data_IF_049483265359
#
_entry.id   IF_049483265359
#
_cell.length_a   1.000
_cell.length_b   1.000
_cell.length_c   1.000
_cell.angle_alpha   90.00
_cell.angle_beta   90.00
_cell.angle_gamma   90.00
#
_symmetry.space_group_name_H-M   'P 1'
#
loop_
_entity.id
_entity.type
_entity.pdbx_description
1 polymer ?
#
# COMPACT_ATOMS: atom_id res chain seq x y z
N UNK A 1 -60.40 5.89 -9.13
CA UNK A 1 -59.31 7.39 -9.12
C UNK A 1 -58.19 6.99 -8.63
N UNK A 2 -57.28 7.05 -9.28
CA UNK A 2 -55.93 7.10 -8.95
C UNK A 2 -54.86 6.20 -8.30
N UNK A 3 -54.03 6.12 -9.43
CA UNK A 3 -52.81 4.95 -8.92
C UNK A 3 -51.48 5.55 -8.15
N UNK A 4 -50.49 4.84 -7.27
CA UNK A 4 -49.42 5.17 -7.37
C UNK A 4 -48.12 4.08 -7.17
N UNK A 5 -47.35 3.73 -8.54
CA UNK A 5 -46.29 3.00 -8.85
C UNK A 5 -45.66 2.47 -7.64
N UNK A 6 -45.08 1.26 -7.86
CA UNK A 6 -43.63 0.72 -7.26
C UNK A 6 -43.22 0.26 -8.26
N UNK A 7 -41.50 1.19 -8.17
CA UNK A 7 -40.85 1.48 -9.47
C UNK A 7 -39.94 -0.14 -9.42
N UNK A 8 -39.38 -0.70 -10.34
CA UNK A 8 -38.52 -1.75 -10.85
C UNK A 8 -38.11 -2.23 -9.57
N UNK A 9 -37.93 -3.95 -9.61
CA UNK A 9 -36.98 -5.24 -9.32
C UNK A 9 -37.16 -5.41 -10.94
N UNK A 10 -35.45 -5.63 -11.49
CA UNK A 10 -35.55 -6.03 -12.33
C UNK A 10 -34.83 -7.32 -12.63
N UNK A 11 -36.00 -8.21 -13.10
CA UNK A 11 -35.59 -9.55 -12.85
C UNK A 11 -35.06 -10.10 -14.49
N UNK A 12 -33.91 -10.88 -14.33
CA UNK A 12 -32.74 -11.75 -15.32
C UNK A 12 -33.44 -11.89 -16.16
N UNK A 13 -33.51 -11.78 -17.60
CA UNK A 13 -34.25 -12.34 -18.25
C UNK A 13 -33.26 -13.60 -19.04
N UNK A 14 -33.66 -14.77 -19.39
CA UNK A 14 -32.52 -15.70 -20.08
C UNK A 14 -32.67 -15.33 -21.78
N UNK A 15 -31.30 -15.52 -22.02
CA UNK A 15 -31.39 -15.14 -23.49
C UNK A 15 -31.28 -16.71 -23.95
N UNK A 16 -32.89 -17.24 -24.31
CA UNK A 16 -33.08 -18.11 -24.84
C UNK A 16 -32.47 -17.80 -27.07
N UNK A 17 -31.28 -18.16 -27.45
CA UNK A 17 -30.60 -18.17 -28.58
C UNK A 17 -31.83 -18.89 -29.38
N UNK A 18 -32.83 -18.38 -30.34
CA UNK A 18 -33.10 -19.36 -30.89
C UNK A 18 -32.24 -18.50 -32.70
N UNK A 19 -31.07 -20.31 -32.95
CA UNK A 19 -31.00 -20.03 -34.15
C UNK A 19 -31.37 -21.74 -34.92
N UNK A 20 -31.60 -21.24 -35.50
CA UNK A 20 -32.64 -22.27 -36.52
C UNK A 20 -31.54 -23.48 -36.85
N UNK A 21 -31.67 -25.09 -36.56
CA UNK A 21 -30.72 -25.75 -36.96
C UNK A 21 -31.53 -26.43 -38.49
N UNK A 22 -30.51 -26.19 -40.20
CA UNK A 22 -30.67 -26.94 -41.04
C UNK A 22 -30.41 -28.42 -40.79
N UNK A 23 -31.40 -29.73 -41.22
CA UNK A 23 -30.62 -30.87 -41.05
C UNK A 23 -29.53 -30.76 -42.01
N UNK A 24 -28.50 -31.46 -41.78
CA UNK A 24 -26.89 -32.29 -42.32
C UNK A 24 -27.08 -33.71 -42.11
N UNK A 25 -27.25 -34.15 -43.17
CA UNK A 25 -27.17 -35.82 -43.02
C UNK A 25 -26.08 -36.57 -42.38
N UNK A 26 -26.20 -36.94 -41.45
CA UNK A 26 -24.87 -38.36 -40.93
C UNK A 26 -24.53 -39.05 -42.12
N UNK A 27 -23.38 -38.83 -42.67
CA UNK A 27 -22.78 -40.27 -43.08
C UNK A 27 -21.08 -39.31 -43.25
N UNK A 28 -20.14 -39.95 -42.68
CA UNK A 28 -18.76 -40.32 -43.18
C UNK A 28 -18.15 -38.47 -42.60
N UNK A 29 -17.31 -38.85 -41.37
CA UNK A 29 -16.56 -38.37 -40.46
C UNK A 29 -16.07 -38.24 -39.22
N UNK A 30 -15.66 -39.40 -38.53
CA UNK A 30 -15.41 -39.90 -37.26
C UNK A 30 -13.78 -39.85 -37.21
N UNK A 31 -13.18 -40.24 -38.51
CA UNK A 31 -11.60 -40.05 -38.99
C UNK A 31 -10.82 -38.31 -39.26
N UNK A 32 -12.16 -37.57 -40.02
CA UNK A 32 -11.21 -36.41 -40.14
C UNK A 32 -11.89 -35.46 -38.77
N UNK A 33 -12.78 -36.12 -37.83
CA UNK A 33 -12.45 -34.91 -36.57
C UNK A 33 -11.49 -35.61 -35.65
N UNK A 34 -11.13 -36.59 -35.64
CA UNK A 34 -10.14 -37.37 -35.08
C UNK A 34 -8.84 -36.36 -35.74
N UNK A 35 -8.66 -36.30 -37.06
CA UNK A 35 -7.02 -36.15 -37.17
C UNK A 35 -7.67 -34.11 -37.00
N UNK A 36 -8.46 -33.84 -37.60
CA UNK A 36 -8.64 -32.32 -37.50
C UNK A 36 -8.33 -32.04 -35.49
N UNK A 37 -8.93 -32.79 -34.56
CA UNK A 37 -8.82 -33.11 -32.78
C UNK A 37 -7.77 -33.23 -32.65
N UNK A 38 -6.82 -33.52 -33.33
CA UNK A 38 -5.02 -34.35 -33.27
C UNK A 38 -4.31 -32.95 -33.82
N UNK A 39 -5.06 -32.45 -34.73
CA UNK A 39 -4.43 -31.46 -35.78
C UNK A 39 -4.09 -29.80 -34.60
N UNK A 40 -5.30 -29.85 -33.95
CA UNK A 40 -5.31 -28.75 -33.23
C UNK A 40 -5.03 -29.06 -31.45
N UNK A 41 -4.92 -30.49 -31.31
CA UNK A 41 -4.11 -30.62 -29.68
C UNK A 41 -2.62 -30.77 -30.30
N UNK A 42 -2.32 -30.82 -31.21
CA UNK A 42 -0.13 -30.62 -32.07
C UNK A 42 -0.34 -29.05 -32.45
N UNK A 43 -1.16 -28.51 -32.58
CA UNK A 43 -1.31 -26.92 -33.27
C UNK A 43 -1.23 -25.91 -31.43
N UNK A 44 -1.86 -26.88 -30.37
CA UNK A 44 -2.08 -26.14 -28.95
C UNK A 44 -1.12 -26.77 -28.23
N UNK A 45 0.27 -27.23 -28.83
CA UNK A 45 1.26 -27.70 -28.01
C UNK A 45 2.56 -26.09 -28.23
N UNK A 46 2.35 -25.25 -27.70
CA UNK A 46 3.66 -24.70 -27.50
C UNK A 46 4.74 -25.51 -26.72
N UNK A 47 5.75 -25.72 -26.90
CA UNK A 47 6.84 -26.46 -26.58
C UNK A 47 7.13 -25.26 -25.24
N UNK A 48 8.07 -25.68 -24.28
CA UNK A 48 8.15 -24.97 -23.00
C UNK A 48 7.11 -25.38 -22.05
N UNK A 49 6.69 -26.34 -21.33
CA UNK A 49 6.40 -26.55 -20.13
C UNK A 49 6.45 -25.59 -19.10
N UNK A 50 5.16 -25.05 -18.81
CA UNK A 50 5.09 -23.97 -18.07
C UNK A 50 5.42 -24.77 -16.68
N UNK A 51 6.67 -24.27 -16.10
CA UNK A 51 7.36 -24.62 -14.58
C UNK A 51 6.12 -24.61 -13.60
N UNK A 52 5.04 -24.11 -14.15
CA UNK A 52 3.87 -23.88 -12.86
C UNK A 52 3.12 -24.41 -13.11
N UNK A 53 2.75 -24.99 -14.31
CA UNK A 53 1.92 -26.35 -14.76
C UNK A 53 1.79 -27.42 -14.06
N UNK A 54 3.13 -27.73 -13.42
CA UNK A 54 3.20 -29.61 -13.04
C UNK A 54 2.90 -29.23 -11.12
N UNK A 55 2.75 -28.29 -10.95
CA UNK A 55 1.92 -27.87 -9.38
C UNK A 55 0.94 -28.84 -9.35
N UNK A 56 0.97 -29.63 -8.19
CA UNK A 56 -0.06 -29.56 -7.92
C UNK A 56 -1.20 -28.98 -6.91
N UNK A 57 -2.79 -28.55 -7.22
CA UNK A 57 -3.19 -27.60 -6.68
C UNK A 57 -3.18 -27.67 -4.96
N UNK A 58 -3.01 -29.12 -4.49
CA UNK A 58 -2.94 -29.95 -2.88
C UNK A 58 -1.93 -28.97 -2.27
N UNK A 59 -0.62 -28.15 -2.81
CA UNK A 59 0.38 -28.19 -2.34
C UNK A 59 0.28 -26.49 -1.92
N UNK A 60 -0.51 -25.78 -1.19
CA UNK A 60 -0.42 -24.71 -0.73
C UNK A 60 0.91 -24.03 0.16
N UNK A 61 1.50 -25.03 0.93
CA UNK A 61 2.67 -24.55 1.36
C UNK A 61 3.98 -24.56 0.14
N UNK A 62 3.87 -25.09 -1.13
CA UNK A 62 5.07 -25.26 -1.97
C UNK A 62 5.18 -23.94 -2.58
N UNK A 63 4.33 -23.48 -3.21
CA UNK A 63 4.08 -22.16 -4.01
C UNK A 63 5.29 -21.09 -2.70
N UNK A 64 5.29 -20.65 -1.85
CA UNK A 64 5.56 -19.86 -1.13
C UNK A 64 7.45 -19.91 -1.52
N UNK A 65 8.22 -21.24 -1.37
CA UNK A 65 9.30 -21.52 -1.10
C UNK A 65 9.82 -21.84 -2.43
N UNK A 66 9.48 -21.14 -3.63
CA UNK A 66 10.23 -20.87 -4.72
C UNK A 66 10.75 -19.83 -5.12
N UNK A 67 11.84 -19.72 -5.48
CA UNK A 67 12.41 -18.23 -6.28
C UNK A 67 11.95 -18.02 -7.04
N UNK A 68 11.35 -16.74 -7.38
CA UNK A 68 10.55 -15.89 -8.48
C UNK A 68 11.15 -15.47 -9.83
N UNK A 69 10.75 -15.84 -10.15
CA UNK A 69 10.62 -14.90 -11.81
C UNK A 69 12.29 -13.56 -11.42
N UNK A 70 12.46 -13.63 -12.58
CA UNK A 70 13.53 -12.29 -12.97
C UNK A 70 12.88 -11.74 -14.08
N UNK A 71 12.80 -12.85 -15.29
CA UNK A 71 12.02 -12.28 -16.32
C UNK A 71 10.48 -11.89 -16.49
N UNK A 72 9.86 -10.90 -17.61
CA UNK A 72 9.03 -10.58 -17.47
C UNK A 72 8.20 -11.49 -17.71
N UNK A 73 8.38 -12.43 -18.55
CA UNK A 73 7.60 -13.65 -19.22
C UNK A 73 7.16 -14.43 -18.34
N UNK A 74 8.70 -14.95 -17.16
CA UNK A 74 8.18 -15.83 -16.24
C UNK A 74 7.76 -15.30 -15.13
N UNK A 75 7.50 -13.91 -14.30
CA UNK A 75 6.45 -13.35 -13.82
C UNK A 75 5.16 -13.32 -13.99
N UNK A 76 4.87 -13.08 -16.23
CA UNK A 76 3.88 -13.23 -16.37
C UNK A 76 2.91 -14.67 -16.31
N UNK A 77 3.83 -15.48 -16.64
CA UNK A 77 3.33 -17.09 -16.51
C UNK A 77 3.17 -17.82 -14.67
N UNK A 78 4.01 -17.02 -13.75
CA UNK A 78 3.80 -17.06 -12.57
C UNK A 78 2.63 -16.53 -11.84
N UNK A 79 2.00 -15.16 -11.92
CA UNK A 79 1.03 -14.49 -12.08
C UNK A 79 -0.22 -15.41 -12.29
N UNK A 80 -0.25 -15.47 -13.68
CA UNK A 80 -1.50 -16.41 -14.15
C UNK A 80 -1.66 -17.88 -13.98
N UNK A 81 -0.70 -18.71 -13.63
CA UNK A 81 -0.83 -19.88 -12.56
C UNK A 81 -1.33 -19.32 -11.68
N UNK A 82 -0.70 -18.70 -10.32
CA UNK A 82 -1.40 -18.25 -9.25
C UNK A 82 -2.94 -17.93 -9.08
N UNK A 83 -3.26 -17.14 -10.20
CA UNK A 83 -4.76 -16.44 -10.53
C UNK A 83 -5.44 -17.52 -10.48
N UNK A 84 -5.49 -18.55 -11.55
CA UNK A 84 -6.02 -20.12 -11.53
C UNK A 84 -6.30 -20.50 -9.96
N UNK A 85 -5.74 -19.93 -9.22
CA UNK A 85 -6.13 -20.84 -7.99
C UNK A 85 -6.53 -19.76 -7.03
N UNK A 86 -8.17 -20.08 -7.00
CA UNK A 86 -8.80 -18.95 -6.09
C UNK A 86 -8.04 -18.37 -4.60
N UNK A 87 -7.78 -19.42 -3.62
CA UNK A 87 -7.74 -19.09 -2.22
C UNK A 87 -6.04 -19.24 -1.84
N UNK A 88 -4.89 -19.69 -3.01
CA UNK A 88 -4.06 -19.14 -2.28
C UNK A 88 -3.32 -17.80 -3.03
N UNK A 89 -3.97 -17.46 -4.19
CA UNK A 89 -3.97 -16.18 -4.70
C UNK A 89 -3.54 -15.13 -3.88
N UNK A 90 -4.12 -14.45 -3.44
CA UNK A 90 -3.86 -13.24 -2.51
C UNK A 90 -2.55 -12.88 -1.52
N UNK A 91 -1.60 -13.53 -0.77
CA UNK A 91 -0.61 -13.77 -0.57
C UNK A 91 0.45 -13.61 -1.77
N UNK A 92 -0.04 -14.99 -2.20
CA UNK A 92 1.35 -14.53 -3.12
C UNK A 92 0.93 -13.34 -4.73
N UNK A 93 -0.61 -13.25 -5.20
CA UNK A 93 -0.17 -12.28 -5.88
C UNK A 93 0.62 -10.89 -5.18
N UNK A 94 0.07 -10.73 -4.35
CA UNK A 94 1.07 -9.40 -3.39
C UNK A 94 2.77 -9.68 -3.27
N UNK A 95 3.19 -10.69 -3.22
CA UNK A 95 4.09 -11.26 -3.32
C UNK A 95 5.17 -10.47 -5.05
N UNK A 96 4.31 -11.75 -5.75
CA UNK A 96 4.71 -11.75 -6.95
C UNK A 96 4.72 -9.99 -7.75
N UNK A 97 3.89 -9.44 -7.01
CA UNK A 97 3.65 -7.94 -7.93
C UNK A 97 4.34 -6.92 -7.01
N UNK A 98 5.12 -7.33 -5.73
CA UNK A 98 5.95 -6.54 -5.52
C UNK A 98 7.07 -6.42 -5.74
N UNK A 99 6.98 -8.36 -6.34
CA UNK A 99 9.18 -8.31 -6.64
C UNK A 99 8.81 -7.91 -8.10
N UNK A 100 7.84 -8.21 -8.70
CA UNK A 100 7.73 -7.68 -10.16
C UNK A 100 7.74 -6.08 -9.58
N UNK A 101 7.28 -4.99 -9.66
CA UNK A 101 7.46 -3.46 -9.03
C UNK A 101 9.00 -3.15 -8.67
N UNK A 102 9.56 -4.40 -7.74
CA UNK A 102 11.39 -4.20 -7.48
C UNK A 102 12.38 -4.41 -8.76
N UNK A 103 11.67 -5.22 -9.66
CA UNK A 103 12.46 -5.79 -10.72
C UNK A 103 12.59 -4.39 -11.95
N UNK A 104 11.24 -4.03 -11.86
CA UNK A 104 11.33 -2.94 -12.66
C UNK A 104 11.61 -1.73 -12.27
N UNK A 105 11.77 -1.66 -11.24
CA UNK A 105 12.46 -0.22 -11.01
C UNK A 105 14.01 -0.56 -9.93
N UNK A 106 14.46 -1.59 -10.52
CA UNK A 106 15.88 -1.47 -9.86
C UNK A 106 17.16 -0.72 -11.00
N UNK A 107 17.70 0.27 -9.97
CA UNK A 107 18.33 1.60 -10.95
C UNK A 107 19.56 0.59 -11.68
N UNK A 108 20.24 0.23 -11.22
CA UNK A 108 21.17 -0.50 -11.93
C UNK A 108 20.82 -1.25 -13.41
N UNK A 109 19.45 -2.13 -13.19
CA UNK A 109 18.99 -3.08 -14.66
C UNK A 109 18.14 -2.30 -15.38
N UNK A 110 16.88 -1.68 -15.33
CA UNK A 110 15.93 -0.46 -14.92
C UNK A 110 16.01 -0.71 -16.98
N UNK A 111 16.99 0.46 -17.33
CA UNK A 111 17.19 0.57 -18.56
C UNK A 111 17.15 -0.80 -19.35
N UNK A 112 17.92 -1.47 -19.46
CA UNK A 112 18.14 -3.13 -20.11
C UNK A 112 16.94 -3.70 -20.42
N UNK A 113 16.47 -3.83 -18.90
CA UNK A 113 15.36 -4.28 -18.45
C UNK A 113 14.22 -4.22 -19.34
N UNK A 114 14.04 -2.55 -19.18
CA UNK A 114 12.93 -1.76 -20.27
C UNK A 114 12.69 -1.93 -21.93
N UNK A 115 14.25 -2.03 -22.48
CA UNK A 115 14.61 -2.12 -23.60
C UNK A 115 14.44 -3.69 -24.35
N UNK A 116 14.94 -4.63 -23.58
CA UNK A 116 14.47 -6.02 -23.71
C UNK A 116 12.89 -6.58 -23.40
N UNK A 117 12.71 -6.28 -22.29
CA UNK A 117 11.50 -7.11 -21.94
C UNK A 117 10.34 -5.59 -21.79
N UNK A 118 10.68 -4.77 -22.23
CA UNK A 118 9.59 -3.34 -22.05
C UNK A 118 9.30 -2.95 -20.53
N UNK A 119 8.13 -1.86 -20.52
CA UNK A 119 7.68 -1.02 -19.59
C UNK A 119 6.74 -1.31 -18.79
N UNK A 120 6.87 -1.17 -17.52
CA UNK A 120 5.73 -1.81 -16.24
C UNK A 120 4.32 -1.77 -16.74
N UNK A 121 4.41 -0.27 -17.69
CA UNK A 121 3.07 -0.28 -18.10
C UNK A 121 2.63 -1.51 -19.49
N UNK A 122 3.59 -1.92 -20.11
CA UNK A 122 3.64 -3.06 -20.84
C UNK A 122 2.96 -4.68 -20.27
N UNK A 123 3.76 -4.39 -18.90
CA UNK A 123 3.25 -5.53 -18.24
C UNK A 123 2.01 -5.73 -17.29
N UNK A 124 1.46 -4.30 -16.56
CA UNK A 124 0.28 -4.33 -16.34
C UNK A 124 -0.82 -4.46 -17.15
N UNK A 125 -0.46 -4.12 -18.69
CA UNK A 125 -1.27 -4.59 -19.99
C UNK A 125 -1.73 -6.33 -20.41
N UNK A 126 -0.39 -6.49 -20.32
CA UNK A 126 -0.39 -7.94 -20.11
C UNK A 126 -1.08 -8.80 -18.90
N UNK A 127 -0.69 -8.77 -17.89
CA UNK A 127 -1.94 -9.02 -16.31
C UNK A 127 -3.14 -8.33 -16.43
N UNK A 128 -3.36 -7.51 -17.57
CA UNK A 128 -4.80 -7.41 -17.30
C UNK A 128 -5.47 -6.18 -16.33
N UNK A 129 -4.12 -5.60 -15.36
CA UNK A 129 -4.42 -5.09 -14.13
C UNK A 129 -4.05 -3.81 -14.23
N UNK A 130 -5.03 -2.81 -13.56
CA UNK A 130 -4.51 -0.91 -13.71
C UNK A 130 -3.82 -0.99 -12.59
N UNK A 131 -2.90 0.15 -12.99
CA UNK A 131 -2.01 0.72 -11.89
C UNK A 131 -2.08 0.55 -10.49
N UNK A 132 -3.66 1.13 -9.92
CA UNK A 132 -3.82 1.40 -8.72
C UNK A 132 -4.11 0.10 -8.19
N UNK A 133 -4.46 -0.92 -8.82
CA UNK A 133 -4.78 -2.53 -8.43
C UNK A 133 -3.64 -2.90 -7.97
N UNK A 134 -3.01 -2.67 -8.72
CA UNK A 134 -1.59 -3.46 -8.79
C UNK A 134 -0.73 -2.99 -7.28
N UNK A 135 -0.66 -1.22 -7.36
CA UNK A 135 -0.09 -0.86 -6.59
C UNK A 135 -0.97 -1.05 -5.09
N UNK A 136 -2.12 -1.21 -4.80
CA UNK A 136 -3.08 -1.96 -3.40
C UNK A 136 -1.97 -3.08 -3.09
N UNK A 137 -1.52 -4.05 -4.09
CA UNK A 137 -1.04 -5.50 -4.07
C UNK A 137 0.22 -5.12 -3.18
N UNK A 138 1.00 -4.66 -3.88
CA UNK A 138 2.47 -4.07 -3.66
C UNK A 138 2.18 -2.95 -2.18
N UNK A 139 1.18 -2.32 -2.10
CA UNK A 139 1.22 -1.82 -0.28
C UNK A 139 0.87 -2.49 0.42
N UNK A 140 -0.15 -4.25 0.58
CA UNK A 140 -0.41 -4.99 1.52
C UNK A 140 0.71 -5.77 1.50
N UNK A 141 1.47 -5.72 0.55
CA UNK A 141 3.33 -6.73 0.54
C UNK A 141 3.99 -5.86 1.64
N UNK A 142 4.11 -5.10 1.20
CA UNK A 142 5.30 -4.04 1.47
C UNK A 142 5.52 -3.47 3.05
N UNK A 143 3.52 -3.15 3.55
CA UNK A 143 3.20 -2.96 4.62
C UNK A 143 2.76 -3.96 5.84
N UNK A 144 2.13 -4.97 5.22
CA UNK A 144 1.86 -6.44 6.12
C UNK A 144 2.81 -7.39 6.07
N UNK A 145 3.74 -7.99 4.83
CA UNK A 145 4.38 -8.93 4.74
C UNK A 145 3.84 -10.10 5.00
N UNK A 146 4.43 -10.94 4.39
CA UNK A 146 4.28 -12.94 4.40
C UNK A 146 3.22 -13.10 5.98
N UNK A 147 4.02 -12.91 6.83
CA UNK A 147 3.25 -13.78 8.01
C UNK A 147 1.59 -12.36 8.55
N UNK A 148 2.00 -11.12 8.31
CA UNK A 148 0.65 -11.11 8.72
C UNK A 148 -0.62 -11.45 7.33
N UNK A 149 -0.37 -11.21 6.09
CA UNK A 149 -1.41 -11.79 5.31
C UNK A 149 -1.49 -13.08 5.03
N UNK A 150 -0.59 -14.15 5.82
CA UNK A 150 -1.43 -15.13 6.34
C UNK A 150 -1.70 -15.16 7.27
N UNK A 151 -1.85 -14.98 8.45
CA UNK A 151 -2.88 -14.42 9.68
C UNK A 151 -4.03 -14.20 8.97
N UNK A 152 -4.15 -12.81 8.23
CA UNK A 152 -5.48 -12.04 7.61
C UNK A 152 -6.37 -13.26 6.84
N UNK A 153 -5.36 -14.10 6.26
CA UNK A 153 -6.42 -15.00 5.09
C UNK A 153 -7.22 -16.28 6.61
N UNK A 154 -6.18 -16.88 7.41
CA UNK A 154 -6.61 -17.58 8.10
C UNK A 154 -8.16 -17.22 9.18
N UNK A 155 -7.93 -15.60 9.26
CA UNK A 155 -9.06 -14.92 10.08
C UNK A 155 -10.05 -14.35 9.42
N UNK A 156 -10.13 -14.55 7.78
CA UNK A 156 -11.48 -14.18 7.20
C UNK A 156 -11.10 -13.52 6.99
N UNK A 157 -9.80 -12.16 7.33
CA UNK A 157 -9.97 -10.99 6.95
C UNK A 157 -9.77 -10.39 5.61
N UNK A 158 -10.75 -9.49 5.05
CA UNK A 158 -10.97 -9.24 3.83
C UNK A 158 -9.97 -8.27 3.22
N UNK A 159 -9.58 -8.40 2.23
CA UNK A 159 -8.73 -7.26 1.55
C UNK A 159 -9.40 -5.61 1.63
N UNK A 160 -10.70 -5.33 1.98
CA UNK A 160 -11.01 -3.93 2.19
C UNK A 160 -11.00 -3.90 3.31
N UNK A 161 -10.81 -4.45 4.76
CA UNK A 161 -10.33 -4.16 5.88
C UNK A 161 -8.46 -3.84 5.59
N UNK A 162 -7.83 -5.02 5.16
CA UNK A 162 -6.78 -4.37 4.90
C UNK A 162 -6.48 -2.97 4.40
N UNK A 163 -7.05 -2.61 3.43
CA UNK A 163 -6.93 -1.39 2.89
C UNK A 163 -7.23 -0.27 3.59
N UNK A 164 -8.19 -0.51 4.44
CA UNK A 164 -8.63 0.56 5.53
C UNK A 164 -7.18 0.89 6.51
N UNK A 165 -7.02 -0.25 7.31
CA UNK A 165 -5.61 0.09 7.75
C UNK A 165 -4.51 0.78 7.45
N UNK A 166 -4.46 0.63 5.56
CA UNK A 166 -3.56 1.30 4.88
C UNK A 166 -3.29 2.74 5.23
N UNK A 167 -4.48 3.14 5.67
CA UNK A 167 -5.21 4.67 6.11
C UNK A 167 -4.89 4.77 7.54
N UNK A 168 -4.57 3.83 8.44
CA UNK A 168 -4.56 4.48 9.68
C UNK A 168 -3.34 5.57 9.71
N UNK A 169 -3.38 6.90 10.87
CA UNK A 169 -2.04 7.33 11.35
C UNK A 169 -1.17 6.80 11.95
N UNK A 170 -1.37 5.65 12.96
CA UNK A 170 0.00 5.01 13.52
C UNK A 170 -0.07 3.54 12.31
N UNK A 171 1.38 2.99 12.89
CA UNK A 171 1.57 2.00 12.18
C UNK A 171 0.72 0.48 12.20
N UNK A 172 -0.12 0.38 11.18
CA UNK A 172 -0.94 -1.04 11.39
C UNK A 172 -0.20 -2.69 11.81
N UNK A 173 0.70 -2.79 11.22
CA UNK A 173 1.53 -3.79 11.85
C UNK A 173 1.89 -4.40 13.03
N UNK A 174 1.77 -3.20 13.87
CA UNK A 174 2.28 -2.90 15.56
C UNK A 174 1.05 -3.41 16.04
N UNK A 175 -0.40 -2.92 15.43
CA UNK A 175 -1.85 -3.22 16.28
C UNK A 175 -2.18 -4.82 15.72
N UNK A 176 -1.52 -5.25 14.59
CA UNK A 176 -1.97 -6.65 14.35
C UNK A 176 -1.18 -7.71 15.13
N UNK A 177 0.44 -7.08 15.15
CA UNK A 177 1.25 -8.58 15.67
C UNK A 177 0.63 -8.01 17.25
N UNK A 178 0.73 -7.15 17.51
CA UNK A 178 0.24 -6.91 19.42
C UNK A 178 -0.95 -7.62 19.87
N UNK A 179 -1.50 -7.67 19.10
CA UNK A 179 -2.93 -7.64 19.18
C UNK A 179 -3.85 -6.90 19.94
N UNK A 180 -3.53 -5.20 19.60
CA UNK A 180 -3.79 -4.25 20.17
C UNK A 180 -5.20 -4.13 20.48
N UNK A 181 -5.73 -3.81 21.83
CA UNK A 181 -7.31 -4.13 21.74
C UNK A 181 -7.57 -2.36 22.04
N UNK A 182 -8.79 -1.88 20.94
CA UNK A 182 -9.14 -0.58 21.04
C UNK A 182 -10.45 -1.08 21.62
N UNK A 183 -11.24 0.56 22.15
CA UNK A 183 -12.15 0.58 22.72
C UNK A 183 -13.21 1.49 21.58
N UNK A 184 -14.23 0.83 21.26
CA UNK A 184 -15.42 1.08 20.58
C UNK A 184 -16.52 0.94 21.28
N UNK A 185 -17.35 1.59 20.57
CA UNK A 185 -18.96 2.33 21.89
C UNK A 185 -19.31 0.52 21.91
N UNK A 186 -19.71 -0.61 21.33
CA UNK A 186 -19.76 -1.84 21.41
C UNK A 186 -18.64 -2.82 22.52
N UNK A 187 -17.49 -2.44 22.92
CA UNK A 187 -17.05 -3.17 23.97
C UNK A 187 -15.32 -2.57 23.43
N UNK A 188 -14.31 -3.57 23.81
CA UNK A 188 -13.20 -3.56 23.26
C UNK A 188 -12.50 -4.76 22.85
N UNK A 189 -11.99 -4.79 21.05
CA UNK A 189 -11.76 -5.61 20.33
C UNK A 189 -10.47 -5.27 19.35
N UNK A 190 -10.26 -6.49 18.95
CA UNK A 190 -8.62 -6.72 18.29
C UNK A 190 -9.09 -6.40 16.72
N UNK A 191 -7.94 -6.20 16.11
CA UNK A 191 -7.86 -5.25 15.04
C UNK A 191 -8.85 -6.65 13.96
N UNK A 192 -8.71 -7.85 14.22
CA UNK A 192 -9.18 -8.93 13.71
C UNK A 192 -10.38 -9.84 13.75
N UNK A 193 -10.91 -8.76 14.96
CA UNK A 193 -12.58 -8.78 15.66
C UNK A 193 -13.25 -8.05 14.30
N UNK A 194 -12.74 -6.89 14.36
CA UNK A 194 -13.71 -5.50 14.49
C UNK A 194 -14.38 -5.71 12.33
N UNK A 195 -15.27 -5.30 12.50
CA UNK A 195 -16.07 -5.07 11.13
C UNK A 195 -14.86 -4.08 10.34
N UNK A 196 -15.51 -3.67 9.17
CA UNK A 196 -14.93 -2.43 8.52
C UNK A 196 -15.08 -1.26 8.55
N UNK A 197 -16.35 -1.09 9.51
CA UNK A 197 -17.09 0.19 10.30
C UNK A 197 -16.31 0.33 11.34
N UNK A 198 -16.09 -0.42 12.13
CA UNK A 198 -15.55 -0.43 13.24
C UNK A 198 -13.92 0.07 13.26
N UNK A 199 -13.40 -0.51 12.28
CA UNK A 199 -12.13 -0.08 12.27
C UNK A 199 -11.86 1.49 11.40
N UNK A 200 -12.77 1.87 10.73
CA UNK A 200 -13.25 3.43 10.37
C UNK A 200 -13.07 4.22 11.87
N UNK A 201 -13.87 3.92 12.91
CA UNK A 201 -14.30 4.66 13.69
C UNK A 201 -12.93 4.71 14.44
N UNK A 202 -12.17 3.40 15.14
CA UNK A 202 -10.72 3.66 15.18
C UNK A 202 -10.34 4.57 14.64
N UNK A 203 -9.68 4.30 13.50
CA UNK A 203 -9.03 5.33 12.73
C UNK A 203 -9.74 6.77 12.83
N UNK A 204 -10.77 7.08 12.80
CA UNK A 204 -11.01 8.53 13.25
C UNK A 204 -10.80 8.70 15.14
N UNK A 205 -10.91 8.00 15.60
CA UNK A 205 -10.12 8.32 16.99
C UNK A 205 -8.62 8.53 17.33
N UNK A 206 -7.97 7.75 16.24
CA UNK A 206 -6.16 7.94 16.36
C UNK A 206 -6.27 9.05 15.66
N UNK A 207 -6.78 9.58 14.72
CA UNK A 207 -6.72 11.29 14.16
C UNK A 207 -7.03 12.41 15.17
N UNK A 208 -8.17 12.06 15.44
CA UNK A 208 -8.25 12.85 16.99
C UNK A 208 -7.44 12.91 17.58
N UNK A 209 -6.62 11.98 18.18
CA UNK A 209 -5.93 12.28 19.16
C UNK A 209 -4.34 12.73 18.36
N UNK A 210 -3.94 12.22 17.53
CA UNK A 210 -2.77 13.35 16.58
C UNK A 210 -2.84 14.76 16.47
N UNK A 211 -3.81 15.00 16.09
CA UNK A 211 -4.45 16.27 16.16
C UNK A 211 -4.05 17.00 17.82
N UNK A 212 -5.20 16.26 18.65
CA UNK A 212 -4.45 16.77 19.69
C UNK A 212 -3.18 17.08 20.16
N UNK A 213 -2.33 16.38 19.74
CA UNK A 213 -1.11 15.72 20.23
C UNK A 213 -0.25 16.89 19.50
N UNK A 214 -0.06 17.44 18.77
CA UNK A 214 0.22 18.26 16.97
C UNK A 214 -0.53 19.82 18.49
N UNK A 215 -1.69 20.16 18.60
CA UNK A 215 -2.01 21.23 18.87
C UNK A 215 -1.42 21.72 20.49
N UNK A 216 -0.97 20.08 21.10
CA UNK A 216 -0.13 20.12 22.61
C UNK A 216 1.53 20.55 22.54
N UNK A 217 1.62 20.53 21.29
CA UNK A 217 3.19 20.36 20.52
C UNK A 217 3.52 21.61 20.17
N UNK A 218 2.58 22.44 19.77
CA UNK A 218 3.05 23.78 19.33
C UNK A 218 3.91 24.64 20.39
N UNK A 219 4.82 25.26 19.92
CA UNK A 219 6.02 25.48 20.45
C UNK A 219 5.45 27.05 21.39
N UNK A 220 5.45 27.11 22.67
CA UNK A 220 5.12 28.28 23.31
C UNK A 220 6.29 29.07 23.23
N UNK A 221 6.22 30.03 22.17
CA UNK A 221 7.24 30.78 21.84
C UNK A 221 7.43 31.12 23.44
N UNK A 222 8.58 31.27 23.97
CA UNK A 222 9.22 31.70 25.33
C UNK A 222 9.33 33.33 25.40
N UNK A 223 8.53 34.14 26.33
CA UNK A 223 8.51 35.23 26.37
C UNK A 223 9.99 35.91 26.39
N UNK A 224 10.11 36.91 26.38
CA UNK A 224 11.86 37.46 26.02
C UNK A 224 12.41 37.71 27.89
N UNK A 225 12.90 36.80 28.22
CA UNK A 225 13.63 37.23 29.48
C UNK A 225 14.21 38.19 29.55
N UNK A 226 13.77 39.17 30.95
CA UNK A 226 14.05 40.75 31.27
C UNK A 226 16.10 40.05 32.23
N UNK A 227 16.60 40.22 31.16
CA UNK A 227 18.05 40.10 31.78
C UNK A 227 18.46 41.31 31.82
N UNK A 228 18.99 41.42 33.43
CA UNK A 228 19.00 42.40 34.04
C UNK A 228 20.68 42.40 34.56
N UNK A 229 21.89 43.14 34.47
CA UNK A 229 23.22 42.86 34.21
C UNK A 229 23.73 43.87 35.27
N UNK A 230 24.09 43.65 36.58
CA UNK A 230 24.29 44.10 38.02
C UNK A 230 26.10 44.40 37.96
N UNK A 231 26.55 45.09 38.00
CA UNK A 231 27.55 45.29 37.96
C UNK A 231 28.43 45.88 39.74
N UNK A 232 29.17 44.98 39.65
CA UNK A 232 29.14 45.23 41.55
C UNK A 232 30.31 46.11 42.07
N UNK A 233 31.08 46.84 40.78
CA UNK A 233 31.58 48.11 41.45
C UNK A 233 31.89 48.92 39.84
N UNK A 234 31.10 49.88 39.99
CA UNK A 234 31.30 51.34 39.18
C UNK A 234 32.49 51.55 38.70
N UNK A 235 33.82 51.14 39.18
CA UNK A 235 35.07 51.62 38.84
C UNK A 235 35.53 50.47 37.45
N UNK A 236 34.68 49.71 37.08
CA UNK A 236 35.16 48.16 37.01
C UNK A 236 35.50 48.66 35.10
N UNK A 237 36.84 48.72 35.00
CA UNK A 237 36.92 48.72 33.45
C UNK A 237 36.04 48.18 32.18
N UNK A 238 35.33 46.82 32.08
CA UNK A 238 34.58 46.91 31.62
C UNK A 238 33.31 47.71 31.88
N UNK A 239 32.71 48.25 32.81
CA UNK A 239 31.55 48.93 32.99
C UNK A 239 31.97 50.25 32.59
N UNK A 240 32.70 50.96 32.74
CA UNK A 240 33.20 52.37 32.06
C UNK A 240 33.27 52.59 30.63
N UNK A 241 33.46 51.31 30.14
CA UNK A 241 33.85 50.97 28.66
C UNK A 241 32.51 51.04 28.22
N UNK A 242 31.42 49.90 28.88
CA UNK A 242 30.12 49.78 27.78
C UNK A 242 29.40 50.95 28.48
N UNK A 243 29.41 51.80 29.59
CA UNK A 243 29.01 53.10 29.75
C UNK A 243 29.37 54.35 28.74
N UNK A 244 30.89 54.20 28.29
CA UNK A 244 31.10 55.55 27.26
C UNK A 244 30.24 54.99 25.97
N UNK A 245 30.53 53.36 25.69
CA UNK A 245 29.61 53.37 24.51
C UNK A 245 27.92 53.41 24.49
N UNK A 246 27.66 53.00 25.53
CA UNK A 246 26.10 53.28 25.67
C UNK A 246 25.64 54.90 25.55
N UNK A 247 26.91 55.55 25.91
CA UNK A 247 26.54 57.08 25.86
C UNK A 247 26.71 57.69 24.57
N UNK A 248 27.64 57.06 23.53
CA UNK A 248 28.09 57.63 22.14
C UNK A 248 26.49 56.85 21.64
N UNK A 249 25.82 55.68 21.84
CA UNK A 249 25.08 55.25 20.99
C UNK A 249 23.43 55.65 21.38
N UNK A 250 23.55 56.55 22.39
CA UNK A 250 21.47 57.01 23.06
C UNK A 250 21.21 55.82 23.91
N UNK A 251 22.13 54.44 24.14
CA UNK A 251 21.18 53.70 24.76
C UNK A 251 21.54 53.04 26.16
N UNK A 252 21.16 52.30 26.91
CA UNK A 252 21.30 51.71 28.20
C UNK A 252 23.03 50.54 27.98
N UNK A 253 23.96 50.13 28.87
CA UNK A 253 24.74 49.35 28.72
C UNK A 253 24.07 48.20 28.69
N UNK A 254 23.22 47.72 29.22
CA UNK A 254 22.31 46.50 29.06
C UNK A 254 21.71 45.96 27.67
N UNK A 255 21.49 47.26 26.90
CA UNK A 255 21.09 47.00 25.73
C UNK A 255 22.25 46.45 24.52
N UNK A 256 23.51 47.16 25.37
CA UNK A 256 24.26 46.62 24.39
C UNK A 256 24.67 45.19 24.41
N UNK A 257 24.68 44.81 25.21
CA UNK A 257 25.02 43.65 25.86
C UNK A 257 24.53 42.38 25.29
N UNK A 258 23.10 42.96 25.25
CA UNK A 258 22.12 42.10 24.65
C UNK A 258 22.33 42.18 23.08
N UNK A 259 22.71 43.21 22.65
CA UNK A 259 22.83 43.07 20.85
C UNK A 259 23.87 42.48 20.49
N UNK A 260 25.06 42.48 21.25
CA UNK A 260 26.02 41.83 21.41
C UNK A 260 25.68 40.10 21.13
N UNK A 261 25.43 39.79 22.77
CA UNK A 261 24.48 38.34 22.66
C UNK A 261 23.62 37.73 21.80
N UNK A 262 22.69 38.84 21.30
CA UNK A 262 21.79 37.95 19.98
C UNK A 262 22.72 38.01 18.86
N UNK A 263 23.69 38.76 18.49
CA UNK A 263 25.00 38.63 17.13
C UNK A 263 25.57 37.46 17.50
N UNK A 264 25.96 36.68 18.52
CA UNK A 264 26.55 35.65 18.96
C UNK A 264 25.66 34.66 18.79
N UNK A 265 24.62 34.51 19.39
CA UNK A 265 23.64 33.46 19.05
C UNK A 265 23.02 33.32 17.77
N UNK A 266 23.19 34.44 17.03
CA UNK A 266 23.10 34.37 15.01
C UNK A 266 24.14 33.83 15.03
N UNK A 267 25.35 33.47 14.78
CA UNK A 267 26.74 33.10 14.38
C UNK A 267 26.38 31.62 14.66
#
# INVERSE_FOLDING_TARGET
>A
MSSRRKKGQATFKSFQSTVAEKPVQEESTEALREEQVEAVKKFAAPAMSNPYQSLPAVGLSRVLSKRLPEDMEGIIQYYNHIDTIQATSFVEKCRILAHANEVFRDADTKEAFQQEQGSWKSFLNRIGMSHPQVNRFISFWNVFGPTILDKAIQQDFSASKLAELLTWPEDPKVALLEERKYKINDGEFTVYEMTREQLREVKKMLNERKEQSVIDATPVLPKPARVHVDFSDKNDPLYQTLKKRAQDQGMKPDQIIRAALEQYLRT
#
